data_IF_957581166219
#
_entry.id   IF_957581166219
#
_cell.length_a   1.000
_cell.length_b   1.000
_cell.length_c   1.000
_cell.angle_alpha   90.00
_cell.angle_beta   90.00
_cell.angle_gamma   90.00
#
_symmetry.space_group_name_H-M   'P 1'
#
loop_
_entity.id
_entity.type
_entity.pdbx_description
1 polymer ?
#
# COMPACT_ATOMS: atom_id res chain seq x y z
N UNK A 1 -13.34 16.92 20.66
CA UNK A 1 -12.81 16.03 19.78
C UNK A 1 -11.70 15.56 20.49
N UNK A 2 -11.70 13.52 20.65
CA UNK A 2 -10.19 13.65 21.39
C UNK A 2 -9.42 13.89 20.22
N UNK A 3 -8.04 14.49 20.72
CA UNK A 3 -7.25 14.42 19.67
C UNK A 3 -6.79 12.85 18.87
N UNK A 4 -6.05 13.10 17.52
CA UNK A 4 -6.03 11.68 17.18
C UNK A 4 -4.32 11.70 17.11
N UNK A 5 -3.30 10.96 17.51
CA UNK A 5 -2.45 9.98 17.68
C UNK A 5 -2.20 9.06 16.66
N UNK A 6 -1.66 9.30 15.62
CA UNK A 6 -1.17 8.31 14.50
C UNK A 6 0.28 7.72 14.30
N UNK A 7 0.27 6.62 14.85
CA UNK A 7 1.75 5.87 14.72
C UNK A 7 1.90 4.99 13.21
N UNK A 8 2.85 5.46 12.84
CA UNK A 8 3.40 4.31 11.69
C UNK A 8 4.62 4.16 11.77
N UNK A 9 5.41 3.41 10.86
CA UNK A 9 6.69 2.54 10.80
C UNK A 9 7.38 3.66 10.44
N UNK A 10 6.92 4.77 9.55
CA UNK A 10 8.37 5.96 8.80
C UNK A 10 7.14 7.01 9.23
N UNK A 11 7.50 8.00 9.17
CA UNK A 11 6.69 9.97 9.42
C UNK A 11 7.16 10.97 7.97
N UNK A 12 6.97 10.71 7.24
CA UNK A 12 7.17 11.45 6.09
C UNK A 12 6.85 12.96 6.79
N UNK A 13 8.32 13.69 7.25
CA UNK A 13 8.41 15.36 7.39
C UNK A 13 8.05 16.27 5.97
N UNK A 14 6.71 17.15 5.96
CA UNK A 14 6.41 18.28 5.18
C UNK A 14 7.66 18.52 5.21
N UNK A 15 9.00 18.80 4.67
CA UNK A 15 10.01 19.82 4.22
C UNK A 15 8.96 20.69 3.71
N UNK A 16 8.93 21.84 3.23
CA UNK A 16 8.85 23.05 2.33
C UNK A 16 9.19 22.68 0.84
N UNK A 17 8.41 22.28 0.02
CA UNK A 17 8.76 22.15 -1.42
C UNK A 17 8.63 20.75 -1.65
N UNK A 18 8.39 19.31 -0.77
CA UNK A 18 8.72 18.44 -0.94
C UNK A 18 7.26 17.59 -0.33
N UNK A 19 6.68 17.26 -1.45
CA UNK A 19 5.68 16.51 -1.14
C UNK A 19 5.87 14.55 -0.66
N UNK A 20 5.20 14.23 0.22
CA UNK A 20 5.45 13.18 1.33
C UNK A 20 5.36 11.70 0.15
N UNK A 21 6.23 10.99 0.12
CA UNK A 21 5.93 9.77 -1.20
C UNK A 21 5.27 8.60 -0.37
N UNK A 22 4.56 8.12 -1.12
CA UNK A 22 3.64 7.13 -0.87
C UNK A 22 2.30 7.31 -0.31
N UNK A 23 1.56 6.30 -0.74
CA UNK A 23 -0.23 6.88 -0.52
C UNK A 23 -0.91 6.79 0.87
N UNK A 24 -0.09 6.01 1.40
CA UNK A 24 -0.12 6.12 3.31
C UNK A 24 0.11 7.28 3.93
N UNK A 25 1.43 7.97 3.67
CA UNK A 25 1.48 9.22 4.32
C UNK A 25 1.04 10.37 3.75
N UNK A 26 0.59 10.12 2.27
CA UNK A 26 -0.93 11.41 1.92
C UNK A 26 -2.34 10.77 2.52
N UNK A 27 -2.49 9.94 2.73
CA UNK A 27 -3.77 9.40 3.39
C UNK A 27 -3.78 10.08 5.29
N UNK A 28 -2.79 9.75 5.82
CA UNK A 28 -2.83 10.27 7.13
C UNK A 28 -2.59 12.00 6.78
N UNK A 29 -2.06 12.34 6.39
CA UNK A 29 -1.92 13.88 6.50
C UNK A 29 -3.11 14.56 6.23
N UNK A 30 -3.67 13.94 4.99
CA UNK A 30 -5.14 14.42 4.88
C UNK A 30 -5.81 14.25 5.84
N UNK A 31 -5.72 12.90 6.57
CA UNK A 31 -6.65 12.77 7.98
C UNK A 31 -6.25 13.69 8.92
N UNK A 32 -4.69 13.85 9.13
CA UNK A 32 -4.78 15.20 10.68
C UNK A 32 -4.46 16.53 10.15
N UNK A 33 -4.74 16.65 8.36
CA UNK A 33 -4.72 17.96 8.51
C UNK A 33 -5.56 18.77 8.81
N UNK A 34 -6.86 18.54 8.94
CA UNK A 34 -8.05 19.11 9.57
C UNK A 34 -8.00 18.98 10.84
N UNK A 35 -7.66 17.74 11.74
CA UNK A 35 -8.35 17.99 13.52
C UNK A 35 -6.99 18.15 14.28
N UNK A 36 -5.96 18.33 13.06
CA UNK A 36 -4.32 18.28 14.32
C UNK A 36 -4.10 16.76 14.86
N UNK A 37 -3.21 16.66 15.49
CA UNK A 37 -2.90 15.69 16.48
C UNK A 37 -1.38 15.89 16.55
N UNK A 38 -1.31 14.40 16.69
CA UNK A 38 0.56 13.89 17.09
C UNK A 38 0.42 13.18 15.43
N UNK A 39 1.85 13.00 14.63
CA UNK A 39 2.04 12.15 13.87
C UNK A 39 3.80 11.12 14.27
N UNK A 40 3.60 10.19 14.84
CA UNK A 40 4.53 9.30 15.70
C UNK A 40 5.66 8.44 14.95
N UNK A 41 6.61 8.19 14.55
CA UNK A 41 7.24 7.18 13.90
C UNK A 41 8.63 7.26 13.69
N UNK A 42 8.87 6.60 13.01
CA UNK A 42 10.74 6.47 12.70
C UNK A 42 10.95 7.75 11.84
N UNK A 43 11.80 8.40 11.73
CA UNK A 43 12.47 9.69 11.11
C UNK A 43 12.71 8.97 9.49
N UNK A 44 13.58 7.93 9.50
CA UNK A 44 13.70 7.23 8.23
C UNK A 44 15.65 7.49 8.29
N UNK A 45 16.13 7.88 8.91
CA UNK A 45 17.11 8.27 9.65
C UNK A 45 17.63 6.94 10.34
N UNK A 46 19.56 6.11 10.11
CA UNK A 46 19.90 5.18 10.31
C UNK A 46 21.11 6.07 11.21
N UNK A 47 21.15 5.64 13.02
CA UNK A 47 22.32 6.13 13.35
C UNK A 47 23.42 5.39 14.20
N UNK A 48 24.66 5.43 13.89
CA UNK A 48 25.08 4.03 14.76
C UNK A 48 25.71 4.74 16.36
N UNK A 49 25.29 3.91 16.85
CA UNK A 49 24.75 3.69 18.02
C UNK A 49 23.47 3.63 18.81
N UNK A 50 23.23 3.63 19.95
CA UNK A 50 22.24 3.37 20.30
C UNK A 50 20.84 4.57 20.07
N UNK A 51 19.78 4.24 20.11
CA UNK A 51 18.59 5.02 19.26
C UNK A 51 18.33 6.07 20.28
N UNK A 52 17.63 7.09 19.80
CA UNK A 52 17.53 8.57 20.68
C UNK A 52 16.68 8.40 22.60
N UNK A 53 16.68 9.04 23.24
CA UNK A 53 16.30 9.06 24.45
C UNK A 53 14.51 9.38 24.33
N UNK A 54 14.86 11.06 23.67
CA UNK A 54 13.25 11.22 23.32
C UNK A 54 13.23 11.53 22.34
N UNK A 55 11.53 11.31 21.50
CA UNK A 55 11.88 12.20 20.27
C UNK A 55 11.73 13.33 20.09
N UNK A 56 12.20 13.89 18.39
CA UNK A 56 12.56 14.65 17.81
C UNK A 56 10.74 15.21 17.30
N UNK A 57 10.89 16.51 18.30
CA UNK A 57 9.15 17.26 17.81
C UNK A 57 9.42 18.26 17.22
N UNK A 58 8.50 18.73 15.67
CA UNK A 58 8.12 19.28 14.97
C UNK A 58 7.24 19.52 14.97
N UNK A 59 6.45 20.88 15.58
CA UNK A 59 5.38 21.08 15.31
C UNK A 59 5.02 22.27 13.99
N UNK A 60 3.45 21.41 12.56
CA UNK A 60 3.70 21.93 11.74
C UNK A 60 1.78 22.60 11.64
N UNK A 61 1.53 23.93 12.20
CA UNK A 61 0.60 23.99 12.35
C UNK A 61 -0.44 23.58 13.13
N UNK A 62 -1.00 22.67 13.03
CA UNK A 62 -2.31 22.05 14.27
C UNK A 62 -1.60 20.76 14.71
N UNK A 63 -0.64 19.99 13.78
CA UNK A 63 0.27 18.93 13.72
C UNK A 63 1.64 18.57 14.38
N UNK A 64 1.79 17.59 15.35
CA UNK A 64 3.35 17.76 16.04
C UNK A 64 3.52 16.55 14.71
N UNK A 65 4.95 16.29 14.76
CA UNK A 65 5.92 15.05 14.07
C UNK A 65 6.31 15.08 15.19
N UNK A 66 6.38 13.45 15.41
CA UNK A 66 7.44 13.08 16.92
C UNK A 66 8.34 12.25 16.26
N UNK A 67 9.45 12.33 15.67
CA UNK A 67 10.23 10.98 15.15
C UNK A 67 11.36 10.50 15.94
N UNK A 68 11.91 9.43 15.73
CA UNK A 68 12.90 8.98 16.27
C UNK A 68 13.45 7.84 15.03
N UNK A 69 14.84 8.23 15.31
CA UNK A 69 15.70 7.52 14.87
C UNK A 69 15.91 6.01 15.51
N UNK A 70 16.40 5.50 14.09
CA UNK A 70 16.64 4.01 14.64
C UNK A 70 18.01 3.80 14.58
N UNK A 71 18.39 2.90 15.92
CA UNK A 71 20.24 2.27 15.42
C UNK A 71 20.26 1.19 14.36
N UNK A 72 21.66 1.17 13.60
CA UNK A 72 22.06 -0.07 12.80
C UNK A 72 21.60 -0.98 12.84
N UNK A 73 21.40 -1.65 14.24
CA UNK A 73 20.95 -3.12 14.67
C UNK A 73 19.73 -3.27 14.85
N UNK A 74 18.76 -2.03 14.86
CA UNK A 74 17.46 -2.37 15.20
C UNK A 74 16.68 -1.60 14.09
N UNK A 75 17.52 -1.11 12.94
CA UNK A 75 17.36 -1.36 11.56
C UNK A 75 17.00 -2.71 10.80
N UNK A 76 18.72 -3.23 10.93
CA UNK A 76 18.28 -4.02 9.62
C UNK A 76 17.89 -5.58 11.00
N UNK A 77 17.10 -5.91 12.44
CA UNK A 77 16.91 -6.91 12.85
C UNK A 77 14.61 -6.53 12.57
N UNK A 78 14.58 -5.18 12.68
CA UNK A 78 13.02 -5.23 12.64
C UNK A 78 12.87 -4.88 11.28
N UNK A 79 13.47 -3.86 11.06
CA UNK A 79 12.91 -3.70 9.34
C UNK A 79 13.53 -4.05 8.37
N UNK A 80 14.72 -4.45 7.93
CA UNK A 80 14.97 -5.10 7.03
C UNK A 80 14.76 -6.68 7.09
N UNK A 81 15.04 -7.56 8.58
CA UNK A 81 14.70 -8.72 9.14
C UNK A 81 12.98 -9.05 9.28
N UNK A 82 12.60 -8.97 10.28
CA UNK A 82 11.34 -9.18 10.74
C UNK A 82 10.37 -8.96 10.16
N UNK A 83 10.14 -7.51 9.70
CA UNK A 83 9.02 -6.85 9.06
C UNK A 83 9.43 -7.36 7.60
N UNK A 84 10.28 -6.91 6.85
CA UNK A 84 10.64 -7.43 5.63
C UNK A 84 11.19 -8.51 4.78
N UNK A 85 11.54 -9.35 5.54
CA UNK A 85 12.03 -11.12 4.76
C UNK A 85 11.15 -11.82 5.85
N UNK A 86 10.20 -11.40 6.85
CA UNK A 86 9.41 -12.57 7.09
C UNK A 86 7.83 -12.15 7.18
N UNK A 87 7.68 -11.33 7.77
CA UNK A 87 6.01 -10.97 7.47
C UNK A 87 5.58 -10.30 6.17
N UNK A 88 6.61 -9.06 5.38
CA UNK A 88 5.80 -8.70 4.14
C UNK A 88 5.78 -10.50 2.83
N UNK A 89 6.73 -11.29 3.07
CA UNK A 89 6.74 -12.36 1.98
C UNK A 89 5.57 -13.16 2.31
N UNK A 90 5.51 -13.31 3.82
CA UNK A 90 4.35 -14.26 4.25
C UNK A 90 3.11 -13.43 4.11
N UNK A 91 2.93 -12.26 4.16
CA UNK A 91 1.18 -11.66 4.30
C UNK A 91 0.85 -11.66 2.16
N UNK A 92 2.26 -11.35 1.59
CA UNK A 92 1.85 -11.20 0.23
C UNK A 92 2.15 -12.75 -0.15
N UNK A 93 2.11 -13.88 0.45
CA UNK A 93 1.67 -15.57 -0.41
C UNK A 93 3.20 -15.87 -0.98
N UNK A 94 4.08 -15.50 -0.14
CA UNK A 94 5.39 -15.37 -1.17
C UNK A 94 6.06 -16.88 0.26
N UNK A 95 5.60 -17.72 0.23
CA UNK A 95 6.31 -18.36 1.93
C UNK A 95 7.49 -18.73 1.32
N UNK A 96 8.13 -19.25 0.62
CA UNK A 96 9.43 -19.51 -0.29
C UNK A 96 10.37 -18.65 -0.25
N UNK A 97 9.90 -16.92 0.37
CA UNK A 97 10.91 -15.36 0.49
C UNK A 97 10.61 -15.52 1.99
N UNK A 98 9.80 -16.61 3.01
CA UNK A 98 10.25 -16.16 4.63
C UNK A 98 11.54 -16.70 4.58
N UNK A 99 12.09 -15.55 5.66
CA UNK A 99 13.36 -16.18 6.60
C UNK A 99 12.65 -15.82 7.82
N UNK A 100 12.77 -16.81 8.41
CA UNK A 100 12.51 -16.61 10.05
C UNK A 100 13.82 -17.01 11.39
N UNK A 101 14.05 -15.88 11.46
CA UNK A 101 15.11 -15.95 12.52
C UNK A 101 14.65 -15.13 14.15
N UNK A 102 15.41 -16.10 14.88
CA UNK A 102 14.94 -15.53 16.36
C UNK A 102 15.87 -14.00 16.69
N UNK A 103 16.55 -13.97 16.09
CA UNK A 103 17.51 -12.41 16.37
C UNK A 103 16.36 -11.20 16.01
N UNK A 104 15.62 -11.51 14.71
CA UNK A 104 15.26 -10.58 13.74
C UNK A 104 14.23 -10.19 14.82
N UNK A 105 12.99 -11.25 15.05
CA UNK A 105 12.11 -11.56 15.90
C UNK A 105 12.09 -10.44 17.47
N UNK A 106 13.35 -10.59 17.75
CA UNK A 106 13.71 -9.95 19.36
C UNK A 106 13.69 -8.69 18.98
N UNK A 107 14.85 -8.35 18.17
CA UNK A 107 14.55 -6.92 17.07
C UNK A 107 13.40 -6.62 16.81
N UNK A 108 12.40 -7.04 16.37
CA UNK A 108 10.76 -6.64 16.14
C UNK A 108 10.33 -6.25 17.29
N UNK A 109 10.05 -7.21 18.33
CA UNK A 109 9.48 -6.60 19.62
C UNK A 109 10.22 -5.93 20.13
N UNK A 110 11.85 -5.58 20.38
CA UNK A 110 12.23 -4.51 21.05
C UNK A 110 12.30 -3.31 20.51
N UNK A 111 12.25 -3.23 19.15
CA UNK A 111 11.41 -1.81 18.42
C UNK A 111 9.93 -1.50 18.82
N UNK A 112 9.17 -2.12 19.05
CA UNK A 112 7.86 -2.04 19.29
C UNK A 112 7.67 -1.56 20.58
N UNK A 113 8.28 -2.15 21.50
CA UNK A 113 8.50 -1.67 23.14
C UNK A 113 9.40 -0.44 23.13
N UNK A 114 10.32 -0.19 22.60
CA UNK A 114 11.02 1.01 22.51
C UNK A 114 10.13 2.05 21.89
N UNK A 115 9.77 1.79 20.61
CA UNK A 115 8.32 2.95 20.29
C UNK A 115 7.13 3.26 21.51
N UNK A 116 6.82 2.11 21.85
CA UNK A 116 5.97 2.63 23.09
C UNK A 116 6.41 3.30 23.94
N UNK A 117 7.50 3.12 24.90
CA UNK A 117 8.04 3.79 26.11
C UNK A 117 8.22 5.10 25.39
N UNK A 118 8.43 5.80 24.25
CA UNK A 118 8.68 6.99 23.38
C UNK A 118 7.56 7.81 23.57
N UNK A 119 6.58 6.89 23.44
CA UNK A 119 5.22 7.69 23.03
C UNK A 119 4.48 8.10 24.15
N UNK A 120 4.57 6.54 25.27
CA UNK A 120 3.64 7.25 26.30
C UNK A 120 3.69 8.45 26.93
N UNK A 121 4.92 8.78 27.45
CA UNK A 121 4.63 10.30 28.09
C UNK A 121 4.16 11.55 27.03
N UNK A 122 4.23 11.07 25.89
CA UNK A 122 3.25 12.07 25.03
C UNK A 122 1.68 11.96 25.20
N UNK A 123 0.99 11.41 25.48
CA UNK A 123 -0.62 10.70 25.69
C UNK A 123 -0.90 11.36 26.52
N UNK A 124 -2.10 12.04 26.12
CA UNK A 124 -3.37 12.48 27.13
C UNK A 124 -4.48 11.22 27.31
N UNK A 125 -5.17 11.24 28.12
CA UNK A 125 -5.94 9.98 28.49
C UNK A 125 -7.36 10.27 27.74
N UNK A 126 -7.80 11.23 26.69
CA UNK A 126 -8.49 11.10 26.12
C UNK A 126 -8.37 11.22 24.56
N UNK A 127 -6.61 10.94 24.77
CA UNK A 127 -6.49 10.78 23.14
C UNK A 127 -6.66 8.97 22.25
N UNK A 128 -6.88 9.35 21.14
CA UNK A 128 -7.30 8.08 19.93
C UNK A 128 -5.89 7.40 19.47
N UNK A 129 -5.70 6.60 18.96
CA UNK A 129 -4.12 5.93 19.18
C UNK A 129 -4.57 5.37 17.56
N UNK A 130 -3.96 5.70 17.05
CA UNK A 130 -4.24 4.91 15.13
C UNK A 130 -2.90 4.34 14.78
N UNK A 131 -2.50 2.90 15.32
CA UNK A 131 -1.39 2.38 14.71
C UNK A 131 -1.33 1.75 13.29
N UNK A 132 -0.63 2.14 12.30
CA UNK A 132 -1.06 1.44 11.22
C UNK A 132 0.30 0.41 10.95
N UNK A 133 -0.21 -0.36 9.89
CA UNK A 133 1.14 -1.69 8.89
C UNK A 133 1.70 -2.51 10.04
N UNK A 134 1.61 -3.52 9.14
CA UNK A 134 2.59 -4.66 9.95
C UNK A 134 3.50 -4.86 10.82
N UNK A 135 4.43 -3.45 10.42
CA UNK A 135 5.67 -3.44 11.60
C UNK A 135 4.92 -3.38 13.05
N UNK A 136 3.82 -2.58 13.49
CA UNK A 136 3.74 -2.26 14.23
C UNK A 136 2.87 -3.09 15.35
N UNK A 137 2.40 -4.62 14.57
CA UNK A 137 1.63 -5.01 15.28
C UNK A 137 1.41 -5.64 17.08
N UNK A 138 2.81 -5.25 17.48
CA UNK A 138 2.93 -5.51 18.93
C UNK A 138 2.70 -4.60 19.68
N UNK A 139 2.60 -3.26 18.73
CA UNK A 139 2.71 -1.53 19.72
C UNK A 139 1.26 -1.54 20.35
N UNK A 140 0.12 -1.81 20.09
CA UNK A 140 -0.88 -2.06 20.69
C UNK A 140 -0.88 -2.78 22.80
N UNK A 141 0.12 -4.08 22.32
CA UNK A 141 0.11 -4.80 23.77
C UNK A 141 1.29 -3.96 24.53
N UNK A 142 2.21 -3.43 23.70
CA UNK A 142 3.26 -2.67 24.80
C UNK A 142 2.41 -1.87 25.45
N UNK A 143 1.82 -0.64 24.48
CA UNK A 143 1.17 0.43 24.98
C UNK A 143 0.25 -0.09 26.84
N UNK A 144 -0.42 -1.47 26.11
CA UNK A 144 -1.45 -1.68 27.31
C UNK A 144 -0.49 -2.34 28.73
N UNK A 145 0.58 -2.45 28.17
CA UNK A 145 1.15 -3.72 29.18
C UNK A 145 1.93 -2.32 30.36
N UNK A 146 1.76 -0.97 29.40
CA UNK A 146 2.51 0.37 30.31
C UNK A 146 1.37 0.96 31.30
N UNK A 147 0.16 0.57 30.81
CA UNK A 147 -1.37 1.06 31.60
C UNK A 147 -2.00 2.26 31.07
N UNK A 148 -1.60 2.37 29.62
CA UNK A 148 -2.32 3.08 28.57
C UNK A 148 -3.56 2.50 28.25
N UNK A 149 -4.55 3.12 28.55
CA UNK A 149 -6.20 2.90 28.29
C UNK A 149 -6.95 3.81 27.53
N UNK A 150 -6.36 4.66 26.33
CA UNK A 150 -6.64 5.30 25.27
C UNK A 150 -7.97 4.01 24.27
N UNK A 151 -8.24 4.83 23.77
CA UNK A 151 -9.10 3.93 22.43
C UNK A 151 -7.83 3.40 21.29
N UNK A 152 -7.22 2.77 21.16
CA UNK A 152 -6.50 1.95 20.48
C UNK A 152 -6.93 1.17 19.06
N UNK A 153 -6.95 1.71 17.78
CA UNK A 153 -7.13 0.91 16.62
C UNK A 153 -5.84 0.44 16.17
N UNK A 154 -5.89 -0.45 14.99
CA UNK A 154 -4.93 -0.84 14.34
C UNK A 154 -5.44 -1.04 12.84
N UNK A 155 -4.92 -0.65 11.76
CA UNK A 155 -5.14 -1.03 10.84
C UNK A 155 -3.98 -1.43 9.64
N UNK A 156 -4.44 -2.74 8.94
CA UNK A 156 -3.25 -3.33 8.06
C UNK A 156 -3.68 -2.99 6.79
N UNK A 157 -2.48 -2.42 6.16
CA UNK A 157 -2.41 -1.65 4.87
C UNK A 157 -2.28 -3.15 3.14
N UNK A 158 -1.19 -4.41 4.35
CA UNK A 158 -0.90 -5.79 3.69
C UNK A 158 -2.40 -6.20 3.46
N UNK A 159 -2.23 -7.51 2.66
CA UNK A 159 -3.49 -8.28 3.10
C UNK A 159 -3.35 -9.04 4.30
N UNK A 160 -4.54 -9.76 4.75
CA UNK A 160 -4.14 -10.68 5.77
C UNK A 160 -3.98 -11.81 5.17
N UNK A 161 -3.24 -12.72 5.43
CA UNK A 161 -3.40 -14.19 4.92
C UNK A 161 -4.26 -15.15 5.91
N UNK A 162 -4.67 -16.30 5.10
CA UNK A 162 -5.38 -17.04 5.11
C UNK A 162 -4.96 -18.13 5.97
N UNK A 163 -5.63 -18.42 7.19
CA UNK A 163 -4.84 -19.60 8.79
C UNK A 163 -3.73 -20.63 7.89
N UNK A 164 -3.73 -20.85 6.74
CA UNK A 164 -3.01 -22.23 6.22
C UNK A 164 -1.53 -21.65 6.41
N UNK A 165 -1.64 -20.31 5.50
CA UNK A 165 -0.20 -19.20 5.67
C UNK A 165 0.41 -19.25 6.34
N UNK A 166 -0.62 -18.25 7.40
CA UNK A 166 -0.33 -17.69 8.80
C UNK A 166 0.47 -18.51 9.91
N UNK A 167 -0.25 -20.00 9.40
CA UNK A 167 0.62 -20.98 10.91
C UNK A 167 2.16 -21.54 10.47
N UNK A 168 2.30 -21.00 8.90
CA UNK A 168 3.94 -21.31 8.60
C UNK A 168 4.96 -20.60 9.32
N UNK A 169 4.33 -19.50 10.31
CA UNK A 169 4.93 -18.52 11.16
C UNK A 169 5.30 -18.99 12.43
N UNK A 170 6.49 -19.12 12.82
CA UNK A 170 7.14 -19.38 14.17
C UNK A 170 6.39 -18.73 15.49
N UNK A 171 5.45 -18.65 16.39
CA UNK A 171 4.52 -19.00 17.41
C UNK A 171 3.82 -17.28 16.71
N UNK A 172 3.43 -18.23 16.10
CA UNK A 172 1.83 -16.97 14.93
C UNK A 172 1.09 -16.33 16.09
N UNK A 173 0.94 -17.55 16.99
CA UNK A 173 -0.04 -17.15 18.16
C UNK A 173 -0.01 -16.18 19.19
N UNK A 174 0.72 -15.76 19.24
CA UNK A 174 1.40 -14.37 20.03
C UNK A 174 1.30 -13.22 19.16
N UNK A 175 2.16 -13.33 17.81
CA UNK A 175 1.53 -11.85 16.93
C UNK A 175 -0.14 -11.28 17.03
N UNK A 176 -0.86 -12.81 16.83
CA UNK A 176 -2.34 -12.77 16.66
C UNK A 176 -3.11 -12.39 18.09
N UNK A 177 -2.24 -12.61 19.53
CA UNK A 177 -2.49 -12.19 20.60
C UNK A 177 -2.51 -10.81 20.46
N UNK A 178 -1.19 -10.16 20.80
CA UNK A 178 -1.02 -8.73 20.06
C UNK A 178 -1.91 -7.91 19.13
N UNK A 179 -2.35 -8.48 18.32
CA UNK A 179 -3.01 -8.04 17.26
C UNK A 179 -4.47 -7.69 17.85
N UNK A 180 -5.35 -8.30 19.43
CA UNK A 180 -5.95 -8.53 19.72
C UNK A 180 -6.05 -7.94 21.01
N UNK A 181 -4.80 -7.06 21.15
CA UNK A 181 -4.96 -6.03 22.29
C UNK A 181 -5.53 -4.67 21.83
N UNK A 182 -5.77 -4.48 20.34
CA UNK A 182 -6.19 -3.19 19.92
C UNK A 182 -7.78 -3.16 20.41
N UNK A 183 -8.71 -1.85 20.28
CA UNK A 183 -10.33 -2.13 20.66
C UNK A 183 -10.52 -1.91 18.97
N UNK A 184 -10.09 -1.80 18.02
CA UNK A 184 -10.51 -1.52 16.51
C UNK A 184 -9.41 -2.25 15.39
N UNK A 185 -9.65 -3.90 14.85
CA UNK A 185 -8.56 -4.11 13.37
C UNK A 185 -9.23 -4.04 12.34
N UNK A 186 -8.77 -2.93 11.86
CA UNK A 186 -8.92 -2.79 10.41
C UNK A 186 -8.72 -3.28 8.85
N UNK A 187 -9.10 -3.91 8.03
CA UNK A 187 -8.52 -4.40 6.91
C UNK A 187 -9.29 -3.78 5.86
N UNK A 188 -8.38 -4.08 4.66
CA UNK A 188 -8.74 -3.82 3.14
C UNK A 188 -9.94 -4.13 2.66
N UNK A 189 -10.30 -5.79 2.59
CA UNK A 189 -11.11 -6.58 2.01
C UNK A 189 -11.56 -7.14 2.86
N UNK A 190 -12.85 -7.76 2.25
CA UNK A 190 -13.68 -8.91 3.09
C UNK A 190 -12.55 -10.02 2.86
N UNK A 191 -12.03 -10.01 2.18
CA UNK A 191 -10.99 -11.59 2.15
C UNK A 191 -9.95 -11.11 3.43
N UNK A 192 -9.51 -10.36 3.54
CA UNK A 192 -8.52 -9.92 4.82
C UNK A 192 -9.40 -10.40 5.94
N UNK A 193 -10.18 -9.59 6.62
CA UNK A 193 -11.20 -9.49 7.21
C UNK A 193 -11.33 -11.34 7.81
N UNK A 194 -11.93 -11.77 6.54
CA UNK A 194 -12.04 -13.31 6.71
C UNK A 194 -11.06 -14.15 6.95
N UNK A 195 -9.86 -14.32 6.65
CA UNK A 195 -8.73 -14.65 6.83
C UNK A 195 -8.38 -14.68 8.50
N UNK A 196 -8.86 -13.33 9.09
CA UNK A 196 -8.43 -12.75 10.32
C UNK A 196 -9.42 -13.79 11.39
N UNK A 197 -10.81 -13.75 10.88
CA UNK A 197 -11.74 -14.17 11.65
C UNK A 197 -11.98 -15.86 11.47
N UNK A 198 -11.52 -16.36 10.81
CA UNK A 198 -11.31 -17.92 10.20
C UNK A 198 -10.19 -18.29 11.74
N UNK A 199 -9.14 -17.50 11.33
CA UNK A 199 -7.45 -17.56 12.22
C UNK A 199 -7.99 -18.06 13.85
N UNK A 200 -8.88 -16.91 13.90
CA UNK A 200 -9.62 -16.74 15.42
C UNK A 200 -10.36 -18.08 15.62
N UNK A 201 -11.18 -18.53 14.38
CA UNK A 201 -11.89 -19.42 14.76
C UNK A 201 -11.23 -21.24 14.81
N UNK A 202 -10.11 -21.32 14.10
CA UNK A 202 -9.38 -22.35 13.73
C UNK A 202 -7.91 -22.57 14.42
N UNK A 203 -7.44 -21.36 15.18
CA UNK A 203 -6.14 -21.74 15.48
C UNK A 203 -6.26 -20.79 17.24
N UNK A 204 -7.31 -20.82 17.59
CA UNK A 204 -7.44 -20.00 18.85
C UNK A 204 -8.91 -20.53 19.53
N UNK A 205 -8.85 -20.22 20.93
CA UNK A 205 -10.16 -20.63 21.69
C UNK A 205 -11.13 -19.49 21.71
N UNK A 206 -10.86 -18.41 20.53
CA UNK A 206 -12.01 -17.63 20.81
C UNK A 206 -13.22 -17.49 19.71
N UNK A 207 -13.73 -16.58 20.16
CA UNK A 207 -15.40 -16.50 19.35
C UNK A 207 -15.15 -15.41 18.33
N UNK A 208 -16.05 -15.63 17.07
CA UNK A 208 -16.32 -14.62 16.17
C UNK A 208 -17.74 -14.50 16.33
N UNK A 209 -18.47 -13.04 16.54
CA UNK A 209 -19.66 -13.27 15.48
C UNK A 209 -19.81 -11.57 14.91
N UNK A 210 -20.24 -12.20 13.65
CA UNK A 210 -20.63 -11.16 12.58
C UNK A 210 -21.48 -10.65 12.61
N UNK A 211 -21.23 -8.72 12.24
CA UNK A 211 -22.50 -8.43 12.28
C UNK A 211 -22.66 -8.00 10.12
N UNK A 212 -23.48 -7.71 10.17
CA UNK A 212 -24.12 -7.52 8.61
C UNK A 212 -23.35 -8.16 7.47
N UNK A 213 -23.61 -7.73 6.70
CA UNK A 213 -23.14 -8.63 5.57
C UNK A 213 -21.47 -9.10 5.18
N UNK A 214 -20.97 -9.60 5.92
CA UNK A 214 -19.67 -9.63 6.03
C UNK A 214 -18.49 -8.52 5.96
N UNK A 215 -19.31 -7.13 6.39
CA UNK A 215 -18.18 -6.37 6.90
C UNK A 215 -18.23 -5.65 7.97
N UNK A 216 -18.38 -6.83 9.41
CA UNK A 216 -17.46 -6.66 10.23
C UNK A 216 -17.45 -7.72 11.48
N UNK A 217 -16.91 -7.75 12.37
CA UNK A 217 -17.29 -8.76 13.21
C UNK A 217 -16.58 -8.43 14.36
N UNK A 218 -16.98 -8.66 15.54
CA UNK A 218 -16.83 -8.73 17.20
C UNK A 218 -16.20 -9.71 17.35
N UNK A 219 -14.82 -9.72 17.74
CA UNK A 219 -13.92 -11.09 18.07
C UNK A 219 -13.73 -10.89 19.58
N UNK A 220 -13.97 -12.10 20.07
CA UNK A 220 -13.56 -12.63 21.39
C UNK A 220 -12.43 -13.09 21.55
N UNK A 221 -11.42 -12.74 22.15
CA UNK A 221 -10.23 -13.96 22.14
C UNK A 221 -9.04 -13.17 22.82
N UNK A 222 -8.37 -13.99 23.66
CA UNK A 222 -6.54 -13.48 24.43
C UNK A 222 -7.74 -12.83 25.61
N UNK A 223 -8.86 -12.86 26.17
CA UNK A 223 -9.11 -12.11 27.15
C UNK A 223 -10.01 -10.89 26.41
N UNK A 224 -9.48 -10.37 25.54
CA UNK A 224 -10.10 -9.37 25.41
C UNK A 224 -11.71 -9.02 23.88
N UNK A 225 -11.93 -7.75 24.02
CA UNK A 225 -13.25 -7.95 23.15
C UNK A 225 -12.71 -6.71 22.34
N UNK A 226 -12.83 -6.77 20.77
CA UNK A 226 -12.19 -6.12 20.05
C UNK A 226 -13.36 -5.99 18.56
N UNK A 227 -13.62 -5.01 17.54
CA UNK A 227 -14.28 -4.98 16.68
C UNK A 227 -13.11 -4.92 15.60
N UNK A 228 -13.75 -5.76 14.67
CA UNK A 228 -12.39 -6.35 13.07
C UNK A 228 -13.35 -5.76 12.33
N UNK A 229 -13.18 -4.82 10.91
CA UNK A 229 -13.90 -4.26 10.49
C UNK A 229 -13.03 -3.65 8.97
N UNK A 230 -13.85 -3.89 7.85
CA UNK A 230 -13.33 -3.47 6.19
C UNK A 230 -13.47 -2.08 6.31
N UNK A 231 -12.27 -1.49 5.54
CA UNK A 231 -11.94 -0.11 5.08
C UNK A 231 -11.21 -0.18 3.91
N UNK A 232 -11.74 -0.09 2.76
CA UNK A 232 -10.69 0.11 2.12
C UNK A 232 -10.05 1.14 1.81
N UNK A 233 -8.90 1.77 1.45
CA UNK A 233 -8.67 2.72 1.54
C UNK A 233 -8.65 3.63 0.21
N UNK A 234 -8.46 5.12 0.22
CA UNK A 234 -8.80 5.09 -1.49
C UNK A 234 -7.73 6.54 -1.61
N UNK A 235 -7.72 7.88 -2.77
CA UNK A 235 -7.13 8.82 -2.94
C UNK A 235 -7.64 10.00 -2.54
N UNK A 236 -7.06 11.44 -2.42
CA UNK A 236 -8.04 12.38 -2.64
C UNK A 236 -8.49 12.89 -4.27
N UNK A 237 -9.43 11.81 -4.13
CA UNK A 237 -9.75 12.06 -5.76
C UNK A 237 -9.91 13.12 -6.88
N UNK A 238 -10.51 14.18 -6.16
CA UNK A 238 -10.69 15.77 -6.31
C UNK A 238 -9.27 16.38 -6.80
N UNK A 239 -8.46 16.08 -5.45
CA UNK A 239 -7.03 16.58 -5.49
C UNK A 239 -6.35 16.64 -6.83
N UNK A 240 -6.64 14.82 -7.05
CA UNK A 240 -5.65 14.64 -7.99
C UNK A 240 -6.62 14.41 -9.97
N UNK A 241 -7.59 14.82 -9.76
CA UNK A 241 -8.09 14.89 -10.94
C UNK A 241 -7.71 16.18 -11.14
N UNK A 242 -7.99 17.09 -10.15
CA UNK A 242 -7.34 18.73 -10.41
C UNK A 242 -5.50 18.57 -11.02
N UNK A 243 -5.12 18.05 -10.10
CA UNK A 243 -3.85 18.02 -10.53
C UNK A 243 -2.88 17.74 -11.75
N UNK A 244 -3.93 16.32 -12.16
CA UNK A 244 -3.39 15.63 -13.50
C UNK A 244 -3.96 16.63 -14.48
N UNK A 245 -4.95 17.46 -14.73
CA UNK A 245 -5.69 18.71 -15.87
C UNK A 245 -3.89 19.32 -15.53
N UNK A 246 -3.78 20.38 -14.80
CA UNK A 246 -2.67 20.96 -14.68
C UNK A 246 -1.52 20.49 -14.90
N UNK A 247 -1.14 19.10 -14.91
CA UNK A 247 0.41 18.13 -15.09
C UNK A 247 0.36 17.90 -16.34
N UNK A 248 -0.67 17.48 -17.24
CA UNK A 248 -0.84 16.99 -18.35
C UNK A 248 -0.26 17.79 -19.40
N UNK A 249 -0.10 19.19 -18.91
CA UNK A 249 0.31 20.77 -20.08
C UNK A 249 1.81 20.75 -19.48
N UNK A 250 2.85 20.14 -18.05
CA UNK A 250 3.98 20.74 -18.04
C UNK A 250 5.13 19.69 -19.35
N UNK A 251 5.95 20.65 -18.77
CA UNK A 251 6.89 20.63 -19.28
C UNK A 251 7.60 19.19 -19.61
N UNK A 252 7.62 17.97 -18.74
CA UNK A 252 7.81 16.69 -18.56
C UNK A 252 6.83 15.77 -19.39
N UNK A 253 5.41 16.52 -18.88
CA UNK A 253 4.39 15.36 -20.05
C UNK A 253 4.55 15.85 -21.50
N UNK A 254 4.90 17.05 -21.51
CA UNK A 254 5.14 17.25 -22.90
C UNK A 254 6.16 16.42 -23.64
N UNK A 255 7.44 16.63 -23.36
CA UNK A 255 9.05 15.75 -23.17
C UNK A 255 8.33 14.10 -23.27
N UNK A 256 7.86 13.68 -22.79
CA UNK A 256 6.86 12.07 -22.82
C UNK A 256 5.91 11.74 -24.44
N UNK A 257 4.87 13.46 -24.51
CA UNK A 257 4.32 12.91 -25.06
C UNK A 257 5.05 13.12 -27.05
N UNK A 258 5.70 13.97 -27.13
CA UNK A 258 7.31 14.32 -27.87
C UNK A 258 8.18 13.20 -28.46
N UNK A 259 8.33 12.34 -27.37
CA UNK A 259 9.32 11.20 -27.50
C UNK A 259 8.18 9.86 -27.65
N UNK A 260 6.85 10.11 -27.37
CA UNK A 260 6.18 8.93 -28.35
C UNK A 260 5.85 8.65 -29.67
N UNK A 261 5.95 9.79 -30.59
CA UNK A 261 5.75 10.28 -32.35
C UNK A 261 4.55 9.73 -32.25
N UNK A 262 3.97 9.95 -31.66
CA UNK A 262 2.32 9.55 -31.70
C UNK A 262 1.61 7.98 -31.49
N UNK A 263 2.78 7.46 -31.11
CA UNK A 263 2.86 6.11 -30.54
C UNK A 263 1.86 5.78 -29.20
N UNK A 264 1.10 4.57 -28.95
CA UNK A 264 0.44 4.68 -27.66
C UNK A 264 1.48 4.41 -26.34
N UNK A 265 0.62 4.60 -25.70
CA UNK A 265 1.57 4.26 -23.89
C UNK A 265 0.51 3.54 -23.15
N UNK A 266 1.43 2.17 -23.11
CA UNK A 266 1.00 1.57 -21.89
C UNK A 266 2.37 2.31 -20.69
N UNK A 267 1.74 2.31 -19.42
CA UNK A 267 2.06 2.76 -17.91
C UNK A 267 1.95 1.63 -16.62
N UNK A 268 3.19 1.32 -16.27
CA UNK A 268 3.32 0.47 -14.88
C UNK A 268 3.91 1.52 -13.92
N UNK A 269 3.61 1.78 -12.54
CA UNK A 269 4.62 2.29 -11.78
C UNK A 269 3.88 1.94 -10.29
N UNK A 270 5.56 0.83 -9.86
CA UNK A 270 5.20 0.80 -9.12
C UNK A 270 6.16 0.12 -7.91
N UNK A 271 6.43 0.21 -6.74
CA UNK A 271 8.08 0.28 -6.43
C UNK A 271 8.87 -1.26 -6.56
N UNK A 272 10.15 -1.59 -6.91
CA UNK A 272 10.39 -2.62 -7.27
C UNK A 272 10.16 -3.74 -6.10
N UNK A 273 9.57 -4.25 -6.22
CA UNK A 273 8.89 -5.35 -5.26
C UNK A 273 8.55 -6.59 -5.83
N UNK A 274 8.55 -8.15 -5.22
CA UNK A 274 8.22 -9.17 -6.11
C UNK A 274 6.83 -9.63 -5.77
N UNK A 275 5.97 -8.90 -5.10
CA UNK A 275 4.86 -8.89 -5.18
C UNK A 275 3.67 -7.98 -6.33
N UNK A 276 4.84 -7.22 -7.04
CA UNK A 276 4.17 -6.73 -8.35
C UNK A 276 4.28 -7.19 -9.18
N UNK A 277 4.76 -8.58 -9.42
CA UNK A 277 4.53 -9.19 -10.58
C UNK A 277 4.97 -8.55 -11.83
N UNK A 278 6.05 -7.78 -11.82
CA UNK A 278 7.22 -6.94 -12.89
C UNK A 278 7.14 -8.14 -13.98
N UNK A 279 8.36 -9.42 -13.64
CA UNK A 279 8.36 -10.03 -14.58
C UNK A 279 6.99 -10.82 -15.60
N UNK A 280 6.11 -10.72 -14.81
CA UNK A 280 5.42 -11.55 -15.73
C UNK A 280 4.56 -10.27 -16.54
N UNK A 281 4.65 -9.09 -15.94
CA UNK A 281 4.14 -8.13 -16.53
C UNK A 281 4.90 -8.04 -17.60
N UNK A 282 6.53 -7.93 -17.98
CA UNK A 282 7.10 -7.48 -18.75
C UNK A 282 6.65 -9.02 -19.66
N UNK A 283 6.61 -10.15 -19.19
CA UNK A 283 6.14 -11.23 -20.14
C UNK A 283 4.96 -11.16 -20.92
N UNK A 284 4.11 -10.40 -20.09
CA UNK A 284 3.13 -10.01 -20.93
C UNK A 284 2.73 -9.05 -21.98
N UNK A 285 3.86 -8.08 -21.90
CA UNK A 285 4.13 -7.41 -23.01
C UNK A 285 5.12 -7.89 -23.89
N UNK A 286 5.60 -9.05 -23.77
CA UNK A 286 6.05 -9.37 -24.47
C UNK A 286 5.35 -10.57 -25.45
N UNK A 287 4.67 -11.22 -24.94
CA UNK A 287 3.45 -11.55 -25.19
C UNK A 287 2.60 -10.93 -26.42
N UNK A 288 2.29 -9.81 -25.87
CA UNK A 288 1.41 -8.69 -26.42
C UNK A 288 2.08 -8.45 -28.03
N UNK A 289 3.39 -8.27 -28.34
CA UNK A 289 3.93 -7.99 -29.32
C UNK A 289 4.42 -9.05 -30.35
N UNK A 290 4.12 -10.18 -29.72
CA UNK A 290 4.60 -11.72 -30.20
C UNK A 290 2.80 -11.50 -31.28
N UNK A 291 1.78 -12.09 -30.16
CA UNK A 291 0.90 -12.22 -31.01
C UNK A 291 -0.14 -11.52 -31.45
N UNK A 292 0.08 -10.28 -31.31
CA UNK A 292 -0.31 -8.80 -32.28
C UNK A 292 0.43 -7.99 -32.81
N UNK A 293 1.36 -7.99 -33.88
CA UNK A 293 2.60 -7.57 -34.47
C UNK A 293 1.81 -6.10 -34.86
N UNK A 294 0.85 -5.76 -34.97
CA UNK A 294 0.09 -4.61 -35.54
C UNK A 294 0.74 -3.54 -34.41
N UNK A 295 1.33 -3.78 -33.13
CA UNK A 295 1.24 -3.15 -32.31
C UNK A 295 3.08 -2.92 -32.32
N UNK A 296 3.42 -3.91 -33.01
CA UNK A 296 4.84 -3.04 -33.18
C UNK A 296 5.34 -1.94 -33.67
N UNK A 297 6.52 -0.80 -33.06
CA UNK A 297 6.61 0.26 -33.87
C UNK A 297 5.38 1.16 -33.30
N UNK A 298 3.64 0.58 -32.75
CA UNK A 298 2.84 1.13 -32.52
C UNK A 298 2.64 1.89 -31.26
N UNK A 299 3.03 0.67 -29.89
CA UNK A 299 2.89 1.38 -28.80
C UNK A 299 4.39 0.82 -28.12
N UNK A 300 4.46 1.93 -27.06
CA UNK A 300 5.17 1.15 -25.88
C UNK A 300 5.16 1.37 -24.35
N UNK A 301 5.91 0.80 -23.54
CA UNK A 301 5.68 0.37 -22.44
C UNK A 301 6.38 1.33 -21.50
N UNK A 302 6.23 2.01 -20.75
CA UNK A 302 7.25 2.69 -19.89
C UNK A 302 6.48 2.28 -18.41
N UNK A 303 8.04 1.25 -17.66
CA UNK A 303 7.44 1.00 -16.58
C UNK A 303 8.94 1.75 -15.50
N UNK A 304 8.08 2.68 -14.67
CA UNK A 304 8.90 3.18 -13.39
C UNK A 304 9.14 2.57 -11.91
N UNK A 305 10.14 2.07 -12.13
CA UNK A 305 10.42 1.10 -10.62
C UNK A 305 11.07 2.26 -9.30
N UNK A 306 10.51 2.74 -8.30
CA UNK A 306 11.69 2.96 -7.73
C UNK A 306 12.11 2.44 -6.48
N UNK A 307 13.38 2.58 -6.39
CA UNK A 307 14.23 1.52 -5.54
C UNK A 307 13.28 1.10 -4.50
N UNK A 308 13.43 0.27 -3.51
CA UNK A 308 12.90 -0.08 -2.54
C UNK A 308 13.79 -1.46 -1.88
N UNK A 309 14.16 -0.91 -0.42
CA UNK A 309 14.83 -1.98 0.56
C UNK A 309 16.27 -2.55 -0.68
N UNK A 310 16.65 -1.68 -0.85
CA UNK A 310 17.72 -2.50 -1.36
C UNK A 310 19.12 -3.05 -1.02
N UNK A 311 19.02 -3.24 0.70
CA UNK A 311 19.71 -4.06 0.96
C UNK A 311 19.15 -5.56 1.57
N UNK A 312 17.81 -5.85 0.69
CA UNK A 312 17.56 -7.10 0.76
C UNK A 312 17.75 -7.77 -0.02
N UNK A 313 18.18 -8.79 -0.35
CA UNK A 313 18.49 -9.78 -1.12
C UNK A 313 17.54 -10.16 -2.38
N UNK A 314 16.25 -10.43 -2.02
CA UNK A 314 15.05 -10.49 -2.72
C UNK A 314 14.76 -9.30 -3.89
N UNK A 315 15.20 -8.22 -3.37
CA UNK A 315 14.88 -7.15 -4.44
C UNK A 315 16.28 -6.81 -5.23
N UNK A 316 17.20 -7.40 -4.70
CA UNK A 316 18.58 -7.10 -5.69
C UNK A 316 18.16 -8.40 -6.60
N UNK A 317 17.40 -9.16 -6.43
CA UNK A 317 17.31 -10.36 -7.25
C UNK A 317 16.90 -10.18 -8.59
N UNK A 318 15.49 -9.31 -8.41
CA UNK A 318 14.13 -8.72 -9.19
C UNK A 318 14.58 -7.65 -9.72
N UNK A 319 15.58 -6.96 -9.31
CA UNK A 319 15.90 -5.94 -10.21
C UNK A 319 16.82 -6.54 -11.25
N UNK A 320 17.95 -7.41 -10.73
CA UNK A 320 18.66 -8.20 -11.84
C UNK A 320 17.55 -8.30 -13.03
N UNK A 321 16.52 -9.75 -12.43
CA UNK A 321 15.85 -10.29 -13.82
C UNK A 321 15.23 -9.14 -14.30
N UNK A 322 14.49 -8.18 -13.89
CA UNK A 322 14.19 -6.86 -14.50
C UNK A 322 14.97 -6.08 -15.66
N UNK A 323 16.23 -6.06 -15.50
CA UNK A 323 16.97 -5.42 -16.52
C UNK A 323 17.46 -6.53 -17.34
N UNK A 324 17.71 -7.80 -17.08
CA UNK A 324 17.46 -8.25 -18.06
C UNK A 324 16.46 -8.63 -19.13
N UNK A 325 15.43 -8.96 -18.52
CA UNK A 325 14.23 -9.27 -19.53
C UNK A 325 13.62 -7.52 -20.24
N UNK A 326 13.98 -6.86 -19.50
CA UNK A 326 13.98 -5.15 -20.60
C UNK A 326 15.33 -5.46 -21.69
N UNK A 327 16.37 -5.51 -21.20
CA UNK A 327 17.45 -6.10 -22.16
C UNK A 327 16.79 -6.85 -23.08
N UNK A 328 16.33 -8.19 -23.27
CA UNK A 328 15.99 -8.84 -24.07
C UNK A 328 14.89 -8.49 -24.95
N UNK A 329 14.10 -8.17 -24.20
CA UNK A 329 12.78 -7.77 -24.98
C UNK A 329 13.26 -6.61 -25.74
N UNK A 330 13.52 -5.33 -25.64
CA UNK A 330 13.79 -4.51 -26.41
C UNK A 330 15.38 -4.56 -27.46
N UNK A 331 16.06 -6.11 -27.23
CA UNK A 331 16.91 -6.45 -27.87
C UNK A 331 16.57 -7.10 -29.31
N UNK A 332 15.10 -7.77 -28.85
CA UNK A 332 14.65 -8.40 -29.82
C UNK A 332 13.45 -7.51 -30.62
N UNK A 333 12.94 -6.48 -30.23
CA UNK A 333 11.92 -5.70 -31.05
C UNK A 333 12.10 -4.61 -31.43
N UNK A 334 13.52 -3.81 -30.56
CA UNK A 334 13.69 -2.39 -30.56
C UNK A 334 13.75 -2.04 -32.58
N UNK A 335 13.69 -0.68 -32.77
CA UNK A 335 14.00 -0.09 -34.02
C UNK A 335 14.77 0.85 -33.94
N UNK A 336 15.11 1.43 -34.77
CA UNK A 336 16.12 2.51 -35.23
C UNK A 336 15.80 3.73 -33.54
N UNK A 337 14.45 3.95 -34.30
CA UNK A 337 13.31 4.46 -33.48
C UNK A 337 11.99 4.74 -32.67
N UNK A 338 12.48 3.54 -32.21
CA UNK A 338 11.45 3.07 -31.32
C UNK A 338 11.95 1.89 -30.44
N UNK A 339 11.77 2.19 -28.78
CA UNK A 339 12.30 1.26 -27.15
C UNK A 339 11.07 0.75 -27.30
N UNK A 340 10.92 -0.17 -27.24
CA UNK A 340 9.73 -1.38 -26.55
C UNK A 340 9.17 -0.75 -25.32
N UNK A 341 10.23 -1.08 -24.36
CA UNK A 341 10.08 -0.66 -23.04
C UNK A 341 11.28 0.23 -22.52
N UNK A 342 10.57 1.01 -21.63
CA UNK A 342 11.07 2.29 -21.33
C UNK A 342 11.26 1.85 -19.59
N UNK A 343 12.15 1.38 -18.64
CA UNK A 343 12.27 0.93 -17.57
C UNK A 343 12.96 1.54 -17.13
N UNK A 344 12.52 2.49 -15.64
CA UNK A 344 13.37 3.50 -15.07
C UNK A 344 12.86 3.22 -13.35
N UNK A 345 14.65 3.35 -12.93
CA UNK A 345 14.91 2.63 -11.36
C UNK A 345 14.81 3.68 -10.74
N UNK A 346 14.12 4.96 -10.63
CA UNK A 346 13.56 6.29 -10.13
C UNK A 346 12.47 6.77 -9.74
N UNK A 347 12.41 7.31 -8.78
CA UNK A 347 11.31 8.18 -7.95
C UNK A 347 11.00 9.41 -8.95
N UNK A 348 9.53 9.29 -9.46
CA UNK A 348 9.10 10.55 -9.54
C UNK A 348 8.15 11.34 -8.85
N UNK A 349 7.78 12.71 -8.99
CA UNK A 349 7.09 13.45 -7.79
C UNK A 349 5.34 12.86 -8.34
N UNK A 350 4.61 13.09 -7.40
CA UNK A 350 3.06 12.89 -7.96
C UNK A 350 2.68 13.83 -9.12
N UNK A 351 2.96 15.14 -9.20
CA UNK A 351 3.00 15.71 -10.46
C UNK A 351 3.02 15.30 -11.77
N UNK A 352 4.50 14.83 -11.26
CA UNK A 352 4.72 14.56 -12.97
C UNK A 352 4.07 12.92 -13.11
N UNK A 353 4.24 11.81 -11.88
CA UNK A 353 3.38 10.54 -12.61
C UNK A 353 1.72 11.05 -12.91
N UNK A 354 0.82 11.95 -12.29
CA UNK A 354 -0.35 12.34 -12.76
C UNK A 354 -0.46 12.70 -14.22
N UNK A 355 0.76 13.82 -14.56
CA UNK A 355 0.68 13.97 -16.23
C UNK A 355 1.18 12.91 -17.23
N UNK A 356 1.86 11.49 -16.43
CA UNK A 356 2.28 10.76 -17.30
C UNK A 356 1.00 9.45 -17.12
N UNK A 357 0.03 9.53 -16.50
CA UNK A 357 -1.16 8.35 -16.23
C UNK A 357 -1.87 9.39 -17.25
N UNK A 358 -2.14 10.50 -17.00
CA UNK A 358 -3.31 10.97 -18.07
C UNK A 358 -2.99 10.99 -19.55
N UNK A 359 -1.65 10.86 -19.86
CA UNK A 359 -1.02 10.46 -21.22
C UNK A 359 -1.30 8.50 -21.62
N UNK A 360 -1.22 8.24 -20.75
CA UNK A 360 -1.08 6.66 -20.99
C UNK A 360 -2.77 6.17 -21.01
N UNK A 361 -2.68 5.44 -22.63
CA UNK A 361 -3.63 4.81 -22.85
C UNK A 361 -3.96 3.71 -22.57
N UNK A 362 -2.99 3.03 -20.98
CA UNK A 362 -3.32 1.82 -20.65
C UNK A 362 -2.48 2.06 -19.58
N UNK A 363 -3.31 1.78 -18.53
CA UNK A 363 -2.52 1.65 -16.84
C UNK A 363 -2.50 0.24 -16.50
N UNK A 364 -1.81 -0.72 -16.33
CA UNK A 364 -1.00 -1.94 -16.06
C UNK A 364 -0.82 -1.80 -15.11
N UNK A 365 -2.05 -2.79 -13.85
CA UNK A 365 -1.53 -2.56 -12.58
C UNK A 365 -1.87 -4.51 -12.50
N UNK A 366 -0.57 -5.03 -12.38
CA UNK A 366 -1.16 -6.57 -12.61
C UNK A 366 -0.30 -7.37 -11.01
N UNK A 367 -0.07 -6.78 -9.77
CA UNK A 367 0.52 -7.27 -9.01
C UNK A 367 0.49 -8.91 -8.42
N UNK A 368 1.07 -9.50 -8.10
CA UNK A 368 0.54 -11.13 -7.52
C UNK A 368 0.00 -11.28 -6.57
N UNK A 369 -0.18 -9.67 -5.64
CA UNK A 369 -0.77 -9.84 -4.44
C UNK A 369 -0.14 -8.57 -4.14
N UNK A 370 -1.88 -7.63 -3.77
CA UNK A 370 -1.69 -6.42 -3.36
C UNK A 370 -2.98 -6.07 -2.30
N UNK A 371 -2.32 -5.38 -1.06
CA UNK A 371 -3.76 -4.66 0.29
C UNK A 371 -4.31 -4.44 -0.88
N UNK A 372 -4.52 -3.20 -1.27
CA UNK A 372 -5.24 -2.68 -1.95
C UNK A 372 -4.64 -1.78 -3.67
N UNK A 373 -3.32 -1.24 -3.42
CA UNK A 373 -2.96 -0.70 -4.81
C UNK A 373 -3.85 0.49 -5.07
N UNK A 374 -3.18 1.56 -4.76
CA UNK A 374 -3.26 2.93 -5.21
C UNK A 374 -2.92 3.49 -6.29
N UNK A 375 -2.16 3.02 -6.89
CA UNK A 375 -1.33 3.24 -8.41
C UNK A 375 -2.84 3.20 -9.53
N UNK A 376 -3.56 2.29 -9.34
CA UNK A 376 -4.73 1.36 -10.23
C UNK A 376 -6.19 2.82 -9.85
N UNK A 377 -5.91 3.15 -8.41
CA UNK A 377 -6.77 4.22 -8.28
C UNK A 377 -6.79 5.44 -8.50
N UNK A 378 -5.24 6.07 -8.51
CA UNK A 378 -4.70 7.18 -9.12
C UNK A 378 -4.64 7.38 -10.85
N UNK A 379 -4.34 6.02 -11.36
CA UNK A 379 -4.61 6.51 -13.01
C UNK A 379 -6.09 6.54 -13.40
N UNK A 380 -6.98 6.09 -12.64
CA UNK A 380 -8.38 6.33 -13.19
C UNK A 380 -8.63 7.52 -13.08
N UNK A 381 -8.40 8.24 -11.86
CA UNK A 381 -8.58 9.77 -11.24
C UNK A 381 -7.89 10.35 -12.36
N UNK A 382 -6.59 10.30 -13.11
CA UNK A 382 -5.72 11.14 -13.89
C UNK A 382 -6.54 11.18 -14.87
N UNK A 383 -7.37 10.28 -15.50
CA UNK A 383 -7.62 10.06 -16.66
C UNK A 383 -8.34 11.53 -17.46
N UNK A 384 -8.29 11.85 -18.72
CA UNK A 384 -9.82 12.50 -19.38
C UNK A 384 -10.55 11.72 -19.79
N UNK A 385 -11.91 12.45 -19.34
CA UNK A 385 -13.36 11.81 -18.90
C UNK A 385 -13.49 11.92 -20.57
N UNK A 386 -13.33 13.36 -21.33
CA UNK A 386 -13.73 13.02 -23.30
C UNK A 386 -12.20 12.14 -23.68
N UNK A 387 -11.32 11.18 -23.11
CA UNK A 387 -10.57 10.23 -23.82
C UNK A 387 -9.82 9.21 -22.72
N UNK A 388 -10.54 8.34 -22.18
CA UNK A 388 -9.62 8.26 -21.05
C UNK A 388 -9.10 6.75 -21.32
N UNK A 389 -8.13 6.74 -20.88
CA UNK A 389 -6.96 5.48 -21.08
C UNK A 389 -8.15 3.87 -20.09
N UNK A 390 -7.73 2.83 -20.46
CA UNK A 390 -8.33 1.27 -19.89
C UNK A 390 -7.33 0.90 -18.91
N UNK A 391 -7.85 1.08 -17.31
CA UNK A 391 -7.50 0.00 -16.67
C UNK A 391 -7.29 -1.31 -16.48
N UNK A 392 -5.93 -2.22 -16.72
CA UNK A 392 -5.77 -3.48 -16.66
C UNK A 392 -5.41 -3.94 -15.10
N UNK A 393 -6.02 -4.72 -14.44
CA UNK A 393 -6.04 -4.50 -13.16
C UNK A 393 -6.01 -6.58 -12.40
N UNK A 394 -5.10 -6.69 -11.76
CA UNK A 394 -4.58 -8.05 -10.93
C UNK A 394 -6.37 -8.47 -10.34
N UNK A 395 -7.02 -9.39 -10.34
CA UNK A 395 -7.91 -9.79 -9.51
C UNK A 395 -7.03 -9.83 -8.10
N UNK A 396 -5.74 -9.82 -8.01
CA UNK A 396 -5.51 -10.30 -6.76
C UNK A 396 -4.41 -8.87 -6.15
N UNK A 397 -5.18 -7.35 -6.80
CA UNK A 397 -5.75 -6.38 -5.97
C UNK A 397 -6.45 -6.29 -5.22
N UNK A 398 -6.15 -6.08 -3.83
CA UNK A 398 -7.43 -5.55 -3.30
C UNK A 398 -8.66 -3.89 -3.69
N UNK A 399 -7.82 -3.28 -4.52
CA UNK A 399 -8.54 -2.53 -5.53
C UNK A 399 -9.47 -2.95 -6.47
N UNK A 400 -9.43 -4.31 -6.69
CA UNK A 400 -10.41 -4.87 -7.66
C UNK A 400 -11.68 -5.40 -7.22
N UNK A 401 -11.83 -5.17 -5.51
CA UNK A 401 -13.35 -5.39 -4.73
C UNK A 401 -14.25 -4.23 -5.63
N UNK A 402 -13.24 -2.72 -5.62
CA UNK A 402 -14.10 -1.24 -5.86
C UNK A 402 -13.86 -1.22 -7.31
N UNK A 403 -13.35 -1.74 -8.24
CA UNK A 403 -13.10 -1.21 -9.49
C UNK A 403 -13.45 -2.14 -10.66
N UNK A 404 -14.42 -2.81 -10.44
CA UNK A 404 -15.03 -4.09 -11.16
C UNK A 404 -14.86 -3.71 -12.74
N UNK A 405 -15.18 -2.51 -13.33
CA UNK A 405 -15.15 -1.96 -14.57
C UNK A 405 -14.25 -1.97 -15.47
N UNK A 406 -13.09 -2.28 -14.62
CA UNK A 406 -11.30 -2.52 -15.33
C UNK A 406 -11.29 -3.60 -16.03
N UNK A 407 -10.61 -3.97 -16.52
CA UNK A 407 -10.23 -5.28 -17.22
C UNK A 407 -9.32 -6.13 -16.28
N UNK A 408 -10.20 -6.86 -15.42
CA UNK A 408 -9.92 -7.75 -14.27
C UNK A 408 -8.89 -8.90 -15.07
N UNK A 409 -7.69 -9.28 -14.55
CA UNK A 409 -7.16 -10.37 -15.30
C UNK A 409 -6.17 -10.81 -14.12
N UNK A 410 -5.81 -12.59 -14.83
CA UNK A 410 -4.82 -13.29 -13.57
C UNK A 410 -3.38 -12.61 -14.28
N UNK A 411 -2.68 -12.40 -13.44
CA UNK A 411 -1.27 -11.99 -13.25
C UNK A 411 -0.59 -13.16 -14.14
N UNK A 412 -1.02 -14.44 -13.62
CA UNK A 412 -0.23 -16.06 -14.04
C UNK A 412 -0.49 -16.10 -14.89
N UNK A 413 -1.48 -15.79 -15.56
CA UNK A 413 -2.42 -16.02 -17.22
C UNK A 413 -1.63 -15.29 -18.29
N UNK A 414 0.11 -15.38 -18.43
CA UNK A 414 0.77 -14.34 -19.59
C UNK A 414 -0.05 -13.79 -20.68
N UNK A 415 -0.79 -15.04 -21.30
CA UNK A 415 -1.67 -15.12 -22.85
C UNK A 415 -2.70 -14.03 -21.81
N UNK A 416 -3.36 -14.37 -20.96
CA UNK A 416 -4.67 -13.51 -20.90
C UNK A 416 -4.40 -12.65 -20.42
N UNK A 417 -3.44 -11.67 -19.39
CA UNK A 417 -2.90 -10.27 -19.62
C UNK A 417 -2.77 -10.09 -20.90
N UNK A 418 -1.77 -10.52 -21.90
CA UNK A 418 -1.58 -9.77 -23.28
C UNK A 418 -3.05 -9.87 -23.93
N UNK A 419 -3.86 -10.84 -23.93
CA UNK A 419 -5.02 -10.63 -24.23
C UNK A 419 -6.23 -9.04 -23.82
N UNK A 420 -6.32 -8.52 -22.62
CA UNK A 420 -6.17 -7.44 -22.14
C UNK A 420 -5.71 -6.67 -22.50
N UNK A 421 -4.31 -6.52 -22.87
CA UNK A 421 -3.73 -5.58 -23.51
C UNK A 421 -3.96 -5.35 -25.03
N UNK A 422 -4.38 -6.30 -25.74
CA UNK A 422 -5.03 -5.79 -26.87
C UNK A 422 -6.29 -4.98 -27.01
N UNK A 423 -7.10 -5.57 -25.64
CA UNK A 423 -8.60 -5.02 -25.96
C UNK A 423 -8.67 -3.59 -25.15
N UNK A 424 -7.65 -3.50 -24.22
CA UNK A 424 -7.37 -2.29 -23.97
C UNK A 424 -6.80 -1.67 -25.00
N UNK A 425 -5.66 -1.69 -25.84
CA UNK A 425 -5.66 -0.84 -26.90
C UNK A 425 -6.46 -0.47 -28.07
N UNK A 426 -7.25 -1.20 -28.25
CA UNK A 426 -8.35 -1.26 -29.38
C UNK A 426 -9.69 -1.23 -28.73
N UNK A 427 -9.88 -1.02 -27.67
CA UNK A 427 -11.33 -0.16 -27.13
C UNK A 427 -11.46 0.70 -27.37
N UNK A 428 -12.76 0.54 -28.21
CA UNK A 428 -13.94 1.57 -28.66
C UNK A 428 -13.96 2.86 -27.44
N UNK A 429 -13.97 4.23 -28.35
CA UNK A 429 -14.11 5.20 -27.23
C UNK A 429 -15.14 5.61 -26.26
N UNK A 430 -16.37 4.91 -26.87
CA UNK A 430 -17.65 4.64 -26.07
C UNK A 430 -17.72 3.87 -25.13
N UNK A 431 -17.19 2.32 -25.19
CA UNK A 431 -16.93 1.43 -23.80
C UNK A 431 -15.72 2.01 -22.65
N UNK A 432 -14.40 2.88 -23.27
CA UNK A 432 -13.61 3.43 -22.46
C UNK A 432 -14.17 4.17 -21.59
N UNK A 433 -15.44 5.61 -22.53
CA UNK A 433 -15.82 6.55 -21.16
C UNK A 433 -16.83 6.19 -20.57
N UNK A 434 -17.49 4.46 -20.70
CA UNK A 434 -18.92 3.73 -19.99
C UNK A 434 -17.65 3.28 -18.79
N UNK A 435 -16.63 2.70 -19.01
CA UNK A 435 -15.53 2.31 -17.40
C UNK A 435 -15.07 3.16 -17.21
N UNK A 436 -14.52 3.93 -17.57
CA UNK A 436 -13.83 5.04 -16.63
C UNK A 436 -15.26 5.92 -15.90
N UNK A 437 -16.41 6.15 -16.20
CA UNK A 437 -17.46 7.22 -15.84
C UNK A 437 -17.68 6.29 -14.37
N UNK A 438 -17.94 4.53 -14.56
CA UNK A 438 -18.22 3.65 -13.62
C UNK A 438 -17.00 3.24 -12.58
N UNK A 439 -15.79 3.64 -12.58
CA UNK A 439 -14.84 3.55 -11.98
C UNK A 439 -14.76 5.19 -11.06
N UNK A 440 -15.13 5.87 -11.76
CA UNK A 440 -14.78 7.12 -11.46
C UNK A 440 -15.91 7.62 -10.19
N UNK A 441 -17.20 6.97 -10.23
CA UNK A 441 -18.62 7.02 -9.37
C UNK A 441 -18.12 6.15 -8.12
N UNK A 442 -16.95 5.26 -8.20
CA UNK A 442 -16.61 4.60 -7.06
C UNK A 442 -15.57 5.43 -6.31
N UNK A 443 -14.44 5.97 -7.03
CA UNK A 443 -14.23 6.96 -6.51
C UNK A 443 -13.98 8.29 -5.79
N UNK A 444 -15.42 8.51 -6.48
CA UNK A 444 -16.00 9.96 -5.81
C UNK A 444 -16.65 9.31 -4.42
N UNK A 445 -17.05 8.04 -4.52
CA UNK A 445 -18.28 7.74 -3.38
C UNK A 445 -16.84 7.50 -2.38
N UNK A 446 -15.99 6.61 -2.26
CA UNK A 446 -14.94 6.12 -1.32
C UNK A 446 -13.84 6.71 -1.76
N UNK A 447 -13.75 7.85 -1.26
CA UNK A 447 -12.86 9.03 -1.33
C UNK A 447 -11.67 8.36 0.12
N UNK A 448 -10.79 9.25 0.49
CA UNK A 448 -9.76 9.21 1.43
C UNK A 448 -10.38 9.98 2.93
N UNK A 449 -11.22 10.74 2.06
CA UNK A 449 -11.87 10.99 3.66
C UNK A 449 -12.86 10.32 4.10
N UNK A 450 -13.41 9.18 3.27
CA UNK A 450 -14.57 8.54 3.58
C UNK A 450 -13.82 7.43 4.67
N UNK A 451 -12.94 7.36 4.02
CA UNK A 451 -11.78 5.83 4.50
C UNK A 451 -11.64 6.06 6.00
N UNK A 452 -10.83 7.64 6.43
CA UNK A 452 -10.83 7.63 7.77
C UNK A 452 -11.95 8.15 8.61
N UNK A 453 -13.28 8.51 8.00
CA UNK A 453 -13.89 9.04 8.82
C UNK A 453 -15.17 8.05 9.01
N UNK A 454 -14.74 6.87 7.89
CA UNK A 454 -15.65 5.67 8.80
C UNK A 454 -14.79 5.01 9.88
N UNK A 455 -13.41 5.12 9.52
CA UNK A 455 -12.55 4.47 10.74
C UNK A 455 -12.64 5.03 12.10
N UNK A 456 -12.50 6.38 12.07
CA UNK A 456 -12.71 7.07 13.17
C UNK A 456 -13.76 6.76 13.87
N UNK A 457 -14.69 7.08 13.28
CA UNK A 457 -15.96 6.58 13.87
C UNK A 457 -16.45 5.45 14.25
N UNK A 458 -15.92 4.39 13.64
CA UNK A 458 -15.92 2.67 13.88
C UNK A 458 -15.27 2.89 14.89
N UNK A 459 -13.90 3.19 15.07
CA UNK A 459 -13.04 3.49 16.49
C UNK A 459 -14.02 4.00 17.59
N UNK A 460 -14.45 5.03 17.24
CA UNK A 460 -14.83 5.30 18.63
C UNK A 460 -16.51 4.54 19.48
N UNK A 461 -16.52 3.99 18.36
CA UNK A 461 -17.73 2.42 18.85
C UNK A 461 -17.20 0.94 19.20
N UNK A 462 -15.89 1.32 19.06
CA UNK A 462 -15.87 -0.18 19.28
C UNK A 462 -16.18 -0.61 20.39
N UNK A 463 -16.25 -1.78 21.08
CA UNK A 463 -16.02 -2.06 22.13
C UNK A 463 -14.67 -1.48 23.37
N UNK A 464 -15.35 -1.32 24.41
CA UNK A 464 -14.30 -0.83 25.28
C UNK A 464 -13.93 -1.42 26.63
N UNK A 465 -13.01 -1.62 27.31
CA UNK A 465 -12.74 -2.77 28.32
C UNK A 465 -12.42 -1.97 29.86
N UNK A 466 -12.27 -0.62 29.22
CA UNK A 466 -11.69 0.41 30.22
C UNK A 466 -12.86 1.55 30.73
N UNK A 467 -12.80 1.87 32.10
CA UNK A 467 -13.49 2.63 32.37
C UNK A 467 -13.86 3.92 32.09
N UNK A 468 -14.95 4.73 31.57
CA UNK A 468 -14.69 5.77 30.92
C UNK A 468 -14.92 6.72 31.89
N UNK A 469 -14.24 7.03 32.20
CA UNK A 469 -13.87 8.50 33.29
C UNK A 469 -14.08 9.96 32.64
#
# INVERSE_FOLDING_TARGET
MSRLVVVSNRVALMEEGKQAAGGLAVAILAALKKTGGIWFGWSGNVVDGESQAEPSRTDVGRLTYATLDLGRRDHEEYYNGFANQTLWPLFHYRLGLISVNRRTREGYERVNAYFADRLEPLLRPDDMIWVHDYHLIPFGDELRRRGCSQRMGFFLHTPFPPPELLTALPNHRDLIRELCAYDLVGFHTATDLRGFCDYIRTETDGTVEQRGAYGSAVIRAFGRTLMAKVFPISIDTEALESLARTAGRSRQAERLRESLVGRRLIIGVDRLDYSKGLPQRFAAFEQLLESYPEHCNRVSFLQIAPPSREDVPEYIAIRRELSEMAGRINGRFAEFDWQPIRYLNRSFGQRVLAGFYRLANVGLVTPLRDGMNLVAKEYVACQDSDNPGVLVLSQFAGAAHEMGEALIVNPFDIEGVGDALQRALTMPLGERKERHAALMRTLRRNDISSWRESYVDALTRAPYDFPVT
#
